data_IF_931832822485
#
_entry.id   IF_931832822485
#
_cell.length_a   1.000
_cell.length_b   1.000
_cell.length_c   1.000
_cell.angle_alpha   90.00
_cell.angle_beta   90.00
_cell.angle_gamma   90.00
#
_symmetry.space_group_name_H-M   'P 1'
#
loop_
_entity.id
_entity.type
_entity.pdbx_description
1 polymer ?
#
# COMPACT_ATOMS: atom_id res chain seq x y z
N UNK A 1 1.34 -5.94 7.46
CA UNK A 1 -0.26 -5.86 6.71
C UNK A 1 -0.71 -6.09 8.05
N UNK A 2 -1.08 -7.57 8.32
CA UNK A 2 -2.23 -8.21 9.26
C UNK A 2 -2.16 -7.21 10.36
N UNK A 3 -1.03 -6.42 11.43
CA UNK A 3 -1.45 -5.90 12.14
C UNK A 3 -2.15 -4.53 12.21
N UNK A 4 -2.74 -4.49 10.87
CA UNK A 4 -3.62 -2.61 10.54
C UNK A 4 -5.00 -3.56 11.05
N UNK A 5 -5.14 -4.64 10.00
CA UNK A 5 -6.15 -5.06 10.20
C UNK A 5 -6.94 -5.64 11.86
N UNK A 6 -5.81 -6.03 12.36
CA UNK A 6 -6.17 -6.31 13.71
C UNK A 6 -6.37 -5.16 14.47
N UNK A 7 -5.80 -4.23 14.54
CA UNK A 7 -5.85 -2.64 15.20
C UNK A 7 -7.19 -2.31 14.62
N UNK A 8 -7.07 -2.21 13.26
CA UNK A 8 -9.29 -1.36 13.03
C UNK A 8 -10.17 -1.90 12.95
N UNK A 9 -10.17 -3.60 13.14
CA UNK A 9 -11.10 -4.46 13.34
C UNK A 9 -11.40 -5.43 14.86
N UNK A 10 -10.25 -4.67 15.61
CA UNK A 10 -9.91 -5.36 16.97
C UNK A 10 -9.90 -6.81 17.15
N UNK A 11 -9.76 -7.24 16.16
CA UNK A 11 -9.27 -8.67 16.46
C UNK A 11 -8.13 -9.24 16.67
N UNK A 12 -8.58 -10.75 16.85
CA UNK A 12 -7.04 -11.49 17.30
C UNK A 12 -6.27 -12.17 16.67
N UNK A 13 -5.05 -12.35 16.59
CA UNK A 13 -4.48 -13.09 15.77
C UNK A 13 -5.04 -14.47 15.47
N UNK A 14 -5.40 -14.85 16.67
CA UNK A 14 -6.32 -16.77 16.31
C UNK A 14 -7.30 -16.37 15.35
N UNK A 15 -8.09 -15.35 15.43
CA UNK A 15 -9.45 -15.00 14.23
C UNK A 15 -8.95 -14.83 13.11
N UNK A 16 -7.92 -14.02 13.35
CA UNK A 16 -7.41 -13.76 11.88
C UNK A 16 -6.98 -15.02 11.25
N UNK A 17 -6.04 -15.77 11.62
CA UNK A 17 -6.00 -17.35 11.54
C UNK A 17 -6.65 -18.12 11.24
N UNK A 18 -7.83 -18.12 11.79
CA UNK A 18 -8.81 -18.86 11.67
C UNK A 18 -9.85 -18.51 10.12
N UNK A 19 -9.77 -17.17 10.37
CA UNK A 19 -10.43 -16.36 9.08
C UNK A 19 -9.53 -17.15 7.65
N UNK A 20 -8.62 -16.82 7.64
CA UNK A 20 -7.63 -16.48 6.45
C UNK A 20 -7.02 -18.36 6.40
N UNK A 21 -7.98 -18.99 6.33
CA UNK A 21 -7.57 -21.12 6.79
C UNK A 21 -8.71 -21.15 5.36
N UNK A 22 -7.95 -21.58 4.54
CA UNK A 22 -8.93 -22.24 3.48
C UNK A 22 -8.85 -24.11 3.80
N UNK A 23 -10.63 -24.98 3.79
CA UNK A 23 -10.67 -26.02 3.89
C UNK A 23 -9.84 -27.19 3.42
N UNK A 24 -9.28 -26.28 2.34
CA UNK A 24 -8.31 -27.28 1.02
C UNK A 24 -6.63 -27.16 1.75
N UNK A 25 -6.99 -26.24 3.00
CA UNK A 25 -4.84 -26.46 3.47
C UNK A 25 -4.75 -25.04 2.98
N UNK A 26 -4.81 -24.33 1.79
CA UNK A 26 -5.09 -23.29 1.43
C UNK A 26 -4.64 -21.97 2.62
N UNK A 27 -4.60 -20.57 2.25
CA UNK A 27 -4.41 -19.57 2.70
C UNK A 27 -5.22 -18.77 1.53
N UNK A 28 -6.23 -17.74 2.20
CA UNK A 28 -7.07 -17.10 1.57
C UNK A 28 -6.48 -15.60 1.47
N UNK A 29 -6.66 -14.85 0.22
CA UNK A 29 -6.51 -13.68 0.20
C UNK A 29 -7.04 -12.86 1.27
N UNK A 30 -6.73 -11.65 1.51
CA UNK A 30 -7.35 -10.75 2.48
C UNK A 30 -8.29 -9.61 2.10
N UNK A 31 -9.53 -9.85 1.74
CA UNK A 31 -10.45 -9.33 1.52
C UNK A 31 -11.22 -8.43 2.65
N UNK A 32 -11.33 -7.19 2.70
CA UNK A 32 -11.23 -6.88 4.29
C UNK A 32 -12.39 -5.21 3.43
N UNK A 33 -13.94 -5.23 3.75
CA UNK A 33 -14.58 -4.10 3.38
C UNK A 33 -14.87 -3.77 2.17
N UNK A 34 -14.41 -5.12 0.97
CA UNK A 34 -15.13 -5.16 -0.20
C UNK A 34 -13.64 -4.84 -0.95
N UNK A 35 -12.55 -4.90 -0.38
CA UNK A 35 -11.01 -4.53 -0.64
C UNK A 35 -10.21 -5.45 -0.45
N UNK A 36 -9.69 -6.19 -1.68
CA UNK A 36 -9.02 -7.06 -1.29
C UNK A 36 -7.39 -6.60 -1.40
N UNK A 37 -7.16 -7.23 -0.31
CA UNK A 37 -5.73 -6.30 0.11
C UNK A 37 -4.77 -7.02 -0.38
N UNK A 38 -3.49 -6.55 -1.26
CA UNK A 38 -2.33 -7.50 -2.18
C UNK A 38 -1.32 -6.95 -1.15
N UNK A 39 -0.08 -8.23 -1.57
CA UNK A 39 0.55 -8.89 -0.90
C UNK A 39 1.60 -7.38 -1.23
N UNK A 40 1.82 -6.16 -0.61
CA UNK A 40 2.90 -5.43 -0.34
C UNK A 40 4.52 -5.77 -0.92
N UNK A 41 4.80 -6.79 -0.25
CA UNK A 41 6.07 -7.48 -0.51
C UNK A 41 6.10 -7.80 -1.63
N UNK A 42 5.09 -8.33 -2.42
CA UNK A 42 5.45 -8.70 -3.84
C UNK A 42 5.50 -7.96 -4.57
N UNK A 43 5.25 -6.44 -4.10
CA UNK A 43 5.22 -5.32 -5.28
C UNK A 43 5.88 -4.88 -5.43
N UNK A 44 7.01 -5.20 -6.88
CA UNK A 44 8.55 -4.50 -7.18
C UNK A 44 8.65 -2.94 -6.63
N UNK A 45 9.85 -2.82 -6.41
CA UNK A 45 10.55 -1.10 -5.79
C UNK A 45 11.09 -1.17 -7.14
N UNK A 46 10.37 -0.41 -7.97
CA UNK A 46 11.11 -0.23 -9.42
C UNK A 46 12.16 1.10 -8.60
N UNK A 47 13.05 1.49 -8.02
CA UNK A 47 14.04 2.69 -7.73
C UNK A 47 14.08 3.00 -8.88
N UNK A 48 13.73 4.48 -9.32
CA UNK A 48 14.37 4.96 -10.11
C UNK A 48 15.91 5.27 -10.06
N UNK A 49 16.52 5.06 -11.09
CA UNK A 49 18.06 5.27 -11.01
C UNK A 49 18.18 7.04 -11.32
N UNK A 50 18.92 7.36 -10.76
CA UNK A 50 19.23 9.19 -10.15
C UNK A 50 18.84 9.46 -11.82
N UNK A 51 18.37 10.26 -12.05
CA UNK A 51 17.96 11.74 -13.39
C UNK A 51 17.47 12.77 -13.37
N UNK A 52 18.74 13.60 -12.57
CA UNK A 52 19.11 14.82 -12.37
C UNK A 52 18.56 15.61 -13.55
N UNK A 53 17.20 16.58 -13.33
CA UNK A 53 16.36 17.06 -14.11
C UNK A 53 15.69 16.21 -14.94
N UNK A 54 15.62 15.35 -15.53
CA UNK A 54 14.73 14.30 -16.19
C UNK A 54 13.17 14.21 -16.03
N UNK A 55 13.18 14.37 -14.45
CA UNK A 55 12.13 13.37 -14.24
C UNK A 55 11.08 14.68 -14.39
N UNK A 56 9.85 14.26 -15.21
CA UNK A 56 8.85 15.30 -15.13
C UNK A 56 8.39 15.59 -14.13
N UNK A 57 7.73 16.74 -13.59
CA UNK A 57 7.32 17.49 -12.27
C UNK A 57 6.00 17.08 -12.89
N UNK A 58 4.77 16.30 -11.95
CA UNK A 58 3.49 16.35 -12.53
C UNK A 58 2.80 17.22 -11.83
N UNK A 59 3.47 18.25 -11.86
CA UNK A 59 2.85 19.72 -11.40
C UNK A 59 3.58 20.65 -12.45
N UNK A 60 3.92 21.15 -13.79
CA UNK A 60 3.81 22.03 -14.20
C UNK A 60 4.20 23.33 -13.73
N UNK A 61 2.68 23.91 -13.80
CA UNK A 61 2.62 25.04 -12.78
C UNK A 61 3.08 25.60 -11.48
N UNK A 62 3.21 24.57 -10.56
CA UNK A 62 4.06 24.92 -9.55
C UNK A 62 5.14 25.40 -9.94
N UNK A 63 6.20 25.53 -10.95
CA UNK A 63 7.72 25.70 -11.29
C UNK A 63 7.17 27.78 -12.06
N UNK A 64 6.09 27.37 -12.76
CA UNK A 64 6.05 28.83 -13.39
C UNK A 64 5.34 30.07 -12.32
N UNK A 65 4.39 29.81 -11.48
CA UNK A 65 4.08 30.51 -10.05
C UNK A 65 4.61 31.34 -10.15
N UNK A 66 4.49 32.74 -9.55
CA UNK A 66 5.00 33.80 -8.49
C UNK A 66 6.32 33.13 -7.45
N UNK A 67 7.51 34.05 -7.16
CA UNK A 67 8.06 33.44 -6.43
C UNK A 67 7.79 33.80 -4.90
N UNK A 68 7.05 33.37 -3.99
CA UNK A 68 6.47 33.47 -2.59
C UNK A 68 7.63 34.23 -1.90
N UNK A 69 7.54 35.48 -1.97
CA UNK A 69 8.26 36.15 -1.11
C UNK A 69 7.83 36.65 0.39
N UNK A 70 8.46 35.85 0.98
CA UNK A 70 8.32 36.15 2.28
C UNK A 70 8.49 37.60 2.94
#
# INVERSE_FOLDING_TARGET
MIRWVMHRHRRSWTAIRRWLRTPHGGRKDIELDGMTLFHLGQVPITRYRYRGGNIPTPWPDALTGPTPTA
#
